data_IF_642717886621
#
_entry.id   IF_642717886621
#
_cell.length_a   1.000
_cell.length_b   1.000
_cell.length_c   1.000
_cell.angle_alpha   90.00
_cell.angle_beta   90.00
_cell.angle_gamma   90.00
#
_symmetry.space_group_name_H-M   'P 1'
#
loop_
_entity.id
_entity.type
_entity.pdbx_description
1 polymer ?
#
# COMPACT_ATOMS: atom_id res chain seq x y z
N UNK A 1 -5.98 4.66 -22.40
CA UNK A 1 -5.27 5.96 -22.39
C UNK A 1 -4.11 5.52 -21.69
N UNK A 2 -3.06 5.38 -22.71
CA UNK A 2 -1.31 4.57 -22.00
C UNK A 2 -0.79 5.86 -21.86
N UNK A 3 -0.51 6.87 -20.89
CA UNK A 3 0.48 8.43 -21.03
C UNK A 3 1.53 7.64 -19.52
N UNK A 4 1.51 6.30 -19.42
CA UNK A 4 2.41 5.72 -18.02
C UNK A 4 2.55 6.22 -16.70
N UNK A 5 1.14 6.94 -16.62
CA UNK A 5 1.04 7.32 -15.00
C UNK A 5 1.36 6.14 -13.42
N UNK A 6 1.25 4.86 -14.26
CA UNK A 6 1.53 3.95 -13.05
C UNK A 6 2.88 4.12 -13.19
N UNK A 7 3.96 4.54 -14.33
CA UNK A 7 5.46 4.39 -14.04
C UNK A 7 5.53 5.77 -13.38
N UNK A 8 5.03 6.93 -13.93
CA UNK A 8 5.66 7.94 -13.43
C UNK A 8 4.95 8.07 -11.74
N UNK A 9 3.97 7.22 -11.00
CA UNK A 9 3.90 7.10 -9.71
C UNK A 9 5.16 6.32 -9.27
N UNK A 10 5.16 5.24 -9.72
CA UNK A 10 6.31 4.42 -9.05
C UNK A 10 7.81 5.12 -8.96
N UNK A 11 7.91 5.85 -10.40
CA UNK A 11 9.41 6.25 -10.40
C UNK A 11 9.62 7.64 -9.10
N UNK A 12 8.39 8.52 -8.89
CA UNK A 12 8.26 9.31 -8.09
C UNK A 12 8.09 8.43 -6.60
N UNK A 13 7.95 7.48 -5.98
CA UNK A 13 7.67 6.94 -5.17
C UNK A 13 9.40 5.89 -5.04
N UNK A 14 10.25 5.87 -6.19
CA UNK A 14 11.09 5.46 -5.88
C UNK A 14 12.43 6.61 -5.54
N UNK A 15 12.11 7.37 -6.62
CA UNK A 15 12.80 8.77 -6.23
C UNK A 15 12.92 9.06 -4.60
N UNK A 16 11.75 9.15 -3.85
CA UNK A 16 11.36 9.29 -2.76
C UNK A 16 12.30 8.68 -1.75
N UNK A 17 12.46 7.39 -2.38
CA UNK A 17 13.06 6.28 -1.43
C UNK A 17 14.63 6.72 -1.91
N UNK A 18 15.32 7.08 -2.81
CA UNK A 18 16.63 7.00 -3.09
C UNK A 18 16.88 8.53 -2.05
N UNK A 19 16.11 9.43 -1.89
CA UNK A 19 16.50 10.25 -1.41
C UNK A 19 16.16 10.36 0.41
N UNK A 20 16.42 8.93 0.77
CA UNK A 20 15.91 8.06 2.48
C UNK A 20 15.25 8.45 2.71
N UNK A 21 13.88 8.42 1.99
CA UNK A 21 12.55 8.07 2.83
C UNK A 21 12.02 6.63 2.67
N UNK A 22 12.58 6.17 3.34
CA UNK A 22 12.29 4.43 3.03
C UNK A 22 10.94 4.08 2.90
N UNK A 23 9.74 4.51 2.74
CA UNK A 23 8.23 4.50 3.14
C UNK A 23 7.79 4.27 4.57
N UNK A 24 6.45 3.74 5.16
CA UNK A 24 5.87 2.73 4.39
C UNK A 24 4.97 3.52 3.23
N UNK A 25 4.85 3.68 2.06
CA UNK A 25 4.36 3.77 1.03
C UNK A 25 2.48 2.55 0.81
N UNK A 26 1.44 3.68 0.38
CA UNK A 26 0.55 3.00 0.02
C UNK A 26 -0.35 3.14 -1.60
N UNK A 27 -0.65 2.40 -1.64
CA UNK A 27 -1.31 2.33 -3.40
C UNK A 27 -2.55 1.59 -3.52
N UNK A 28 -3.66 2.53 -3.33
CA UNK A 28 -4.99 2.21 -3.39
C UNK A 28 -5.67 2.17 -4.91
N UNK A 29 -5.65 0.94 -5.64
CA UNK A 29 -6.00 0.89 -7.02
C UNK A 29 -7.33 -0.41 -6.90
N UNK A 30 -8.27 0.00 -8.46
CA UNK A 30 -8.73 -1.01 -9.07
C UNK A 30 -8.23 -2.33 -8.39
N UNK A 31 -8.89 -3.47 -8.41
CA UNK A 31 -8.64 -5.27 -8.15
C UNK A 31 -8.25 -5.05 -9.59
N UNK A 32 -8.90 -4.70 -10.36
CA UNK A 32 -8.13 -4.94 -11.85
C UNK A 32 -6.92 -4.37 -12.43
N UNK A 33 -6.32 -3.97 -11.90
CA UNK A 33 -5.02 -3.04 -12.11
C UNK A 33 -4.00 -3.73 -11.28
N UNK A 34 -4.13 -4.36 -10.11
CA UNK A 34 -3.37 -4.94 -8.71
C UNK A 34 -1.98 -5.04 -9.74
N UNK A 35 -2.56 -6.10 -11.14
CA UNK A 35 -1.75 -7.43 -11.73
C UNK A 35 -0.81 -6.35 -12.42
N UNK A 36 -0.96 -4.93 -12.95
CA UNK A 36 -0.12 -3.98 -13.53
C UNK A 36 0.77 -3.64 -12.93
N UNK A 37 0.10 -2.91 -11.80
CA UNK A 37 1.03 -2.58 -10.30
C UNK A 37 2.33 -2.95 -9.99
N UNK A 38 1.73 -4.31 -9.26
CA UNK A 38 2.99 -5.17 -9.08
C UNK A 38 3.83 -5.81 -9.80
N UNK A 39 3.66 -5.43 -11.65
CA UNK A 39 4.48 -5.96 -12.50
C UNK A 39 5.28 -4.86 -12.85
N UNK A 40 4.82 -3.00 -12.57
CA UNK A 40 5.46 -2.36 -13.02
C UNK A 40 6.69 -1.89 -11.82
N UNK A 41 5.71 -1.99 -10.95
CA UNK A 41 6.92 -1.55 -9.65
C UNK A 41 8.09 -2.94 -9.74
N UNK A 42 8.14 -4.05 -10.08
CA UNK A 42 9.19 -5.03 -10.05
C UNK A 42 9.83 -4.95 -11.29
N UNK A 43 9.42 -4.32 -12.05
CA UNK A 43 10.52 -4.01 -13.51
C UNK A 43 11.14 -2.74 -13.35
N UNK A 44 10.42 -1.77 -12.79
CA UNK A 44 11.09 -0.07 -12.76
C UNK A 44 11.40 -0.18 -11.41
N UNK A 45 11.71 -0.89 -10.28
CA UNK A 45 12.30 -0.14 -8.91
C UNK A 45 12.61 -1.61 -8.46
N UNK A 46 13.53 -1.65 -7.40
CA UNK A 46 14.07 -2.57 -6.30
C UNK A 46 13.09 -2.66 -4.73
N UNK A 47 12.19 -1.86 -5.08
CA UNK A 47 11.33 -1.69 -3.64
C UNK A 47 10.75 -2.75 -3.34
N UNK A 48 10.54 -3.44 -1.90
CA UNK A 48 10.01 -4.66 -1.45
C UNK A 48 8.28 -4.19 -1.71
N UNK A 49 7.60 -4.86 -2.46
CA UNK A 49 6.11 -4.06 -2.45
C UNK A 49 5.30 -5.38 -2.56
N UNK A 50 4.70 -5.61 -1.53
CA UNK A 50 3.28 -6.18 -0.70
C UNK A 50 2.00 -5.99 -1.48
N UNK A 51 1.71 -7.43 -2.05
CA UNK A 51 0.32 -7.24 -2.82
C UNK A 51 -0.67 -7.24 -1.46
N UNK A 52 -1.75 -6.57 -0.80
CA UNK A 52 -2.30 -7.29 0.48
C UNK A 52 -3.80 -6.96 -0.10
N UNK A 53 -4.50 -7.95 -0.07
CA UNK A 53 -6.39 -8.07 -1.03
C UNK A 53 -6.17 -9.66 -0.51
N UNK A 54 -7.16 -9.99 -0.59
CA UNK A 54 -7.99 -11.56 -0.61
C UNK A 54 -8.37 -12.33 0.29
N UNK A 55 -8.51 -13.47 0.63
CA UNK A 55 -8.91 -13.68 1.57
C UNK A 55 -8.34 -13.29 3.07
N UNK A 56 -9.66 -13.60 4.32
CA UNK A 56 -8.69 -13.76 5.49
C UNK A 56 -7.88 -14.23 6.01
N UNK A 57 -7.63 -15.52 5.16
CA UNK A 57 -6.58 -16.55 5.39
C UNK A 57 -5.27 -16.00 4.79
N UNK A 58 -5.08 -15.42 3.64
CA UNK A 58 -4.29 -15.18 2.58
C UNK A 58 -3.79 -13.64 3.41
N UNK A 59 -4.68 -13.00 4.31
CA UNK A 59 -3.98 -11.60 4.76
C UNK A 59 -3.31 -11.88 6.19
N UNK A 60 -3.72 -12.82 6.76
CA UNK A 60 -3.07 -13.64 7.72
C UNK A 60 -1.53 -14.03 7.70
N UNK A 61 -1.71 -14.97 6.80
CA UNK A 61 0.08 -15.13 5.92
C UNK A 61 0.58 -13.85 5.52
N UNK A 62 0.38 -13.07 5.07
CA UNK A 62 0.82 -11.79 5.16
C UNK A 62 1.14 -11.15 6.35
N UNK A 63 0.56 -10.64 6.96
CA UNK A 63 1.02 -10.09 8.05
C UNK A 63 1.80 -11.04 9.34
N UNK A 64 1.73 -12.44 9.44
CA UNK A 64 2.78 -13.04 9.76
C UNK A 64 4.27 -12.69 9.19
N UNK A 65 3.83 -12.51 7.99
CA UNK A 65 5.49 -12.97 7.32
C UNK A 65 6.03 -11.72 6.61
N UNK A 66 5.18 -10.61 6.28
CA UNK A 66 5.48 -10.03 5.07
C UNK A 66 5.57 -8.79 5.79
N UNK A 67 4.75 -8.17 6.62
CA UNK A 67 4.73 -6.90 7.09
C UNK A 67 5.24 -6.53 7.98
N UNK A 68 6.08 -7.25 9.62
CA UNK A 68 6.94 -6.58 10.28
C UNK A 68 7.78 -7.50 10.46
N UNK A 69 9.27 -6.67 10.97
CA UNK A 69 10.32 -7.40 12.01
C UNK A 69 9.59 -7.81 13.42
N UNK A 70 10.45 -8.66 13.54
CA UNK A 70 10.35 -9.54 14.85
C UNK A 70 11.03 -9.38 15.75
N UNK A 71 11.74 -9.37 17.08
CA UNK A 71 12.58 -9.40 17.76
C UNK A 71 12.98 -10.93 18.11
N UNK A 72 14.06 -11.57 19.06
CA UNK A 72 13.97 -13.24 19.03
C UNK A 72 13.35 -13.51 19.44
N UNK A 73 12.36 -13.00 20.87
CA UNK A 73 11.22 -13.25 21.19
C UNK A 73 9.96 -13.45 20.33
N UNK A 74 10.33 -13.12 19.16
CA UNK A 74 8.81 -13.11 18.52
C UNK A 74 7.57 -11.84 18.32
N UNK A 75 8.08 -10.58 18.33
CA UNK A 75 7.15 -9.62 18.94
C UNK A 75 7.50 -8.94 18.17
N UNK A 76 6.45 -8.25 17.30
CA UNK A 76 6.47 -7.35 16.59
C UNK A 76 7.45 -5.78 16.57
N UNK A 77 8.17 -5.34 16.08
CA UNK A 77 9.55 -4.10 16.18
C UNK A 77 8.39 -3.21 15.92
N UNK A 78 7.69 -2.04 16.66
CA UNK A 78 7.12 -1.20 15.96
C UNK A 78 7.77 0.20 14.91
N UNK A 79 7.43 0.83 13.99
CA UNK A 79 7.67 0.96 12.94
C UNK A 79 8.99 0.06 12.23
N UNK A 80 9.33 -1.04 12.01
CA UNK A 80 10.15 -1.46 11.59
C UNK A 80 9.13 -2.74 10.51
N UNK A 81 9.07 -2.29 9.56
CA UNK A 81 8.45 -2.90 8.33
C UNK A 81 9.23 -3.39 7.09
N UNK A 82 8.97 -4.62 7.00
CA UNK A 82 9.54 -5.26 5.92
C UNK A 82 9.73 -5.43 4.48
N UNK A 83 8.23 -4.44 4.24
CA UNK A 83 8.00 -3.50 3.00
C UNK A 83 8.17 -2.53 2.80
N UNK A 84 8.65 -1.93 1.24
CA UNK A 84 8.56 -0.34 1.13
C UNK A 84 7.01 0.00 0.76
N UNK A 85 6.67 -0.48 0.16
CA UNK A 85 5.23 -0.27 -0.14
C UNK A 85 3.91 -1.34 -0.64
N UNK A 86 2.64 -0.78 0.07
CA UNK A 86 1.84 -2.00 -0.33
C UNK A 86 0.48 -1.59 -1.15
N UNK A 87 0.30 -2.44 -1.98
CA UNK A 87 -0.69 -1.98 -2.99
C UNK A 87 -2.26 -3.02 -2.37
N UNK A 88 -3.25 -2.36 -2.45
CA UNK A 88 -4.61 -2.92 -2.06
C UNK A 88 -5.77 -2.06 -2.71
N UNK A 89 -6.67 -2.49 -2.32
CA UNK A 89 -7.98 -2.79 -3.11
C UNK A 89 -8.36 -1.47 -2.29
N UNK A 90 -9.60 -0.38 -2.75
CA UNK A 90 -10.36 0.95 -1.91
C UNK A 90 -11.56 -0.52 -1.25
N UNK A 91 -12.03 -1.68 -1.71
CA UNK A 91 -12.83 -2.38 -0.80
C UNK A 91 -12.26 -2.71 0.45
N UNK A 92 -10.44 -2.81 0.49
CA UNK A 92 -10.46 -3.32 1.94
C UNK A 92 -9.69 -1.98 2.78
N UNK A 93 -9.47 -1.21 1.84
CA UNK A 93 -9.88 0.53 2.80
C UNK A 93 -11.11 0.54 3.43
N UNK A 94 -11.73 0.58 3.14
CA UNK A 94 -13.88 0.53 3.24
C UNK A 94 -14.23 -0.39 4.17
N UNK A 95 -13.47 -1.77 4.17
CA UNK A 95 -14.12 -2.83 5.12
C UNK A 95 -13.20 -2.80 6.57
N UNK A 96 -12.83 -1.68 6.87
CA UNK A 96 -12.03 -1.38 8.36
C UNK A 96 -10.66 -2.51 8.21
N UNK A 97 -9.50 -2.00 7.60
CA UNK A 97 -8.50 -2.89 7.60
C UNK A 97 -7.71 -2.45 8.76
N UNK A 98 -8.21 -2.77 10.37
CA UNK A 98 -7.16 -2.13 11.32
C UNK A 98 -5.58 -2.10 10.99
N UNK A 99 -5.30 -3.04 10.62
CA UNK A 99 -3.68 -3.50 10.13
C UNK A 99 -3.13 -2.50 9.21
N UNK A 100 -3.19 -1.63 8.20
CA UNK A 100 -3.22 -0.85 7.58
C UNK A 100 -3.32 0.54 7.92
N UNK A 101 -4.41 0.45 9.00
CA UNK A 101 -5.01 2.17 9.32
C UNK A 101 -3.51 2.92 10.52
N UNK A 102 -3.12 1.33 10.98
CA UNK A 102 -2.41 2.08 12.20
C UNK A 102 -0.76 2.26 11.51
N UNK A 103 -0.65 2.03 10.52
CA UNK A 103 0.69 2.29 9.55
C UNK A 103 0.81 3.93 9.15
N UNK A 104 1.98 4.75 9.47
CA UNK A 104 1.96 5.90 9.33
C UNK A 104 2.32 6.03 7.98
N UNK A 105 2.13 6.00 7.22
CA UNK A 105 1.94 5.88 5.74
C UNK A 105 3.06 7.71 5.23
N UNK A 106 3.80 7.44 4.52
CA UNK A 106 4.10 8.48 3.89
C UNK A 106 4.24 9.25 2.72
N UNK A 107 3.61 8.03 2.24
CA UNK A 107 2.99 8.62 0.76
C UNK A 107 1.88 7.52 0.50
N UNK A 108 0.57 8.27 -0.17
CA UNK A 108 -0.48 7.67 -0.53
C UNK A 108 -0.59 7.83 -2.42
N UNK A 109 -0.36 6.63 -2.85
CA UNK A 109 -1.12 7.03 -4.46
C UNK A 109 -2.64 5.94 -4.70
N UNK A 110 -3.87 7.34 -4.93
CA UNK A 110 -4.98 6.54 -5.32
C UNK A 110 -4.80 6.61 -7.03
N UNK A 111 -5.18 4.91 -7.52
CA UNK A 111 -5.42 5.08 -8.88
C UNK A 111 -7.01 5.40 -9.45
N UNK A 112 -7.08 5.82 -10.24
CA UNK A 112 -8.33 6.36 -10.47
C UNK A 112 -9.65 7.21 -8.89
N UNK A 113 -8.57 8.14 -8.62
CA UNK A 113 -9.29 9.01 -7.52
C UNK A 113 -10.13 9.86 -8.14
N UNK A 114 -10.61 9.51 -9.24
CA UNK A 114 -12.02 10.31 -9.63
C UNK A 114 -13.58 9.04 -8.67
N UNK A 115 -13.04 7.90 -7.67
CA UNK A 115 -14.08 7.24 -7.16
C UNK A 115 -13.84 8.12 -5.82
N UNK A 116 -13.09 9.06 -5.43
CA UNK A 116 -13.29 9.57 -4.17
C UNK A 116 -14.11 10.62 -3.91
N UNK A 117 -15.15 11.24 -5.42
CA UNK A 117 -15.67 12.50 -5.40
C UNK A 117 -16.79 12.79 -4.87
N UNK A 118 -17.58 11.30 -4.83
CA UNK A 118 -18.95 10.95 -4.12
C UNK A 118 -19.05 11.84 -2.29
N UNK A 119 -19.61 12.90 -2.24
CA UNK A 119 -19.34 13.26 -1.24
C UNK A 119 -20.36 12.26 0.20
N UNK A 120 -20.67 11.39 0.19
CA UNK A 120 -20.83 10.23 1.03
C UNK A 120 -19.65 9.16 0.78
N UNK A 121 -18.85 9.24 0.53
CA UNK A 121 -17.65 8.09 0.35
C UNK A 121 -17.15 7.43 1.19
N UNK A 122 -17.44 6.76 2.14
CA UNK A 122 -16.48 5.65 3.37
C UNK A 122 -15.02 6.12 3.05
N UNK A 123 -14.88 5.97 1.72
CA UNK A 123 -13.17 5.98 1.74
C UNK A 123 -12.79 7.15 1.51
N UNK A 124 -13.05 8.45 1.94
CA UNK A 124 -12.45 9.84 2.46
C UNK A 124 -12.43 9.76 4.18
N UNK A 125 -13.50 9.19 4.22
CA UNK A 125 -13.87 8.98 6.06
C UNK A 125 -12.41 7.69 6.22
N UNK A 126 -12.52 6.76 6.19
CA UNK A 126 -11.16 5.53 6.01
C UNK A 126 -9.87 5.97 5.95
N UNK A 127 -9.52 7.01 4.67
CA UNK A 127 -8.38 8.18 4.69
C UNK A 127 -7.70 8.86 5.58
N UNK A 128 -9.19 9.85 6.16
CA UNK A 128 -8.76 10.53 7.61
C UNK A 128 -8.39 9.90 8.65
N UNK A 129 -9.29 8.52 8.71
CA UNK A 129 -8.30 7.80 10.01
C UNK A 129 -7.08 6.97 9.92
N UNK A 130 -6.54 7.55 8.83
CA UNK A 130 -5.46 7.01 8.70
C UNK A 130 -4.16 7.84 9.06
N UNK A 131 -4.79 9.25 9.14
CA UNK A 131 -3.96 10.40 9.91
C UNK A 131 -3.98 10.49 11.38
#
# INVERSE_FOLDING_TARGET
MGLGKTIQSITFLYEIYLKGIHGPFLVIAPLSTIPNWEREFRTWTELNVVVYHGSQASRRTIQLYEMYFKDPQGRVIKGSYKFHAIITTFEMILTDCPELRNIPWRCVVIDEAHRLKNRNCKLQEGLKMMD
#
